data_IF_169109303668
#
_entry.id   IF_169109303668
#
_cell.length_a   1.000
_cell.length_b   1.000
_cell.length_c   1.000
_cell.angle_alpha   90.00
_cell.angle_beta   90.00
_cell.angle_gamma   90.00
#
_symmetry.space_group_name_H-M   'P 1'
#
loop_
_entity.id
_entity.type
_entity.pdbx_description
1 polymer ?
#
# COMPACT_ATOMS: atom_id res chain seq x y z
N UNK A 1 21.85 -6.11 -1.40
CA UNK A 1 20.44 -6.16 -1.45
C UNK A 1 20.39 -7.43 -0.79
N UNK A 2 19.73 -7.05 0.54
CA UNK A 2 18.97 -8.01 1.54
C UNK A 2 18.00 -7.83 0.81
N UNK A 3 17.10 -9.41 0.78
CA UNK A 3 15.93 -9.60 0.35
C UNK A 3 14.85 -9.39 1.09
N UNK A 4 15.05 -10.06 2.41
CA UNK A 4 14.36 -9.31 3.75
C UNK A 4 13.86 -7.80 3.42
N UNK A 5 14.46 -7.26 2.94
CA UNK A 5 13.63 -5.39 2.81
C UNK A 5 12.36 -5.41 2.32
N UNK A 6 12.55 -6.92 1.38
CA UNK A 6 11.31 -6.43 0.34
C UNK A 6 9.90 -7.17 0.09
N UNK A 7 10.06 -8.29 1.88
CA UNK A 7 9.19 -9.44 1.80
C UNK A 7 7.73 -8.44 2.60
N UNK A 8 6.65 -9.19 1.63
CA UNK A 8 5.49 -8.66 2.00
C UNK A 8 5.22 -7.24 1.60
N UNK A 9 6.51 -6.16 0.88
CA UNK A 9 6.43 -5.00 0.75
C UNK A 9 6.29 -4.96 -0.72
N UNK A 10 5.98 -3.22 -1.06
CA UNK A 10 6.64 -2.72 -2.74
C UNK A 10 7.56 -1.79 -2.19
N UNK A 11 8.69 -1.91 -2.45
CA UNK A 11 9.80 -0.87 -2.43
C UNK A 11 9.71 -0.36 -3.09
N UNK A 12 9.37 1.10 -3.53
CA UNK A 12 10.42 2.19 -4.32
C UNK A 12 11.62 2.28 -4.95
N UNK A 13 11.69 1.65 -5.98
CA UNK A 13 12.97 2.48 -6.21
C UNK A 13 13.78 2.50 -7.71
N UNK A 14 14.70 2.76 -8.37
CA UNK A 14 14.96 3.47 -9.58
C UNK A 14 14.71 2.01 -10.82
N UNK A 15 14.13 2.29 -11.67
CA UNK A 15 13.92 1.00 -12.89
C UNK A 15 15.16 0.38 -13.22
N UNK A 16 16.29 1.53 -13.25
CA UNK A 16 17.83 0.79 -13.50
C UNK A 16 18.54 0.14 -12.12
N UNK A 17 18.19 -0.30 -11.30
CA UNK A 17 18.53 -0.80 -9.99
C UNK A 17 19.14 -2.15 -10.54
N UNK A 18 20.20 -2.91 -10.08
CA UNK A 18 20.12 -4.42 -10.31
C UNK A 18 19.10 -5.52 -9.78
N UNK A 19 18.65 -6.37 -10.90
CA UNK A 19 17.66 -7.28 -10.86
C UNK A 19 18.59 -8.18 -9.62
N UNK A 20 17.57 -8.67 -8.69
CA UNK A 20 18.25 -9.90 -8.03
C UNK A 20 17.22 -10.66 -8.10
N UNK A 21 17.91 -11.81 -7.95
CA UNK A 21 17.17 -13.10 -8.62
C UNK A 21 16.23 -13.19 -7.57
N UNK A 22 14.34 -13.65 -7.75
CA UNK A 22 13.37 -13.37 -6.40
C UNK A 22 12.99 -12.17 -6.44
N UNK A 23 13.17 -11.00 -6.61
CA UNK A 23 12.62 -9.77 -6.45
C UNK A 23 11.55 -9.51 -7.86
N UNK A 24 10.23 -9.25 -7.63
CA UNK A 24 9.06 -8.99 -8.61
C UNK A 24 9.54 -7.70 -8.76
N UNK A 25 9.42 -7.08 -10.56
CA UNK A 25 9.31 -5.74 -10.59
C UNK A 25 7.53 -5.67 -10.69
N UNK A 26 7.28 -4.55 -10.49
CA UNK A 26 5.80 -3.74 -10.45
C UNK A 26 5.89 -2.63 -11.15
N UNK A 27 5.36 -2.17 -12.25
CA UNK A 27 4.92 -0.75 -12.75
C UNK A 27 4.53 0.20 -11.64
N UNK A 28 4.99 1.78 -11.75
CA UNK A 28 4.16 2.57 -10.61
C UNK A 28 3.03 2.87 -11.22
N UNK A 29 3.18 2.95 -12.59
CA UNK A 29 1.81 4.01 -13.03
C UNK A 29 1.74 3.31 -14.63
N UNK A 30 0.32 3.02 -14.49
CA UNK A 30 -0.43 2.31 -15.21
C UNK A 30 -0.47 3.63 -16.37
N UNK A 31 -0.11 4.01 -17.82
CA UNK A 31 -0.64 5.06 -18.93
C UNK A 31 -1.52 4.32 -19.83
N UNK A 32 -2.89 4.83 -20.15
CA UNK A 32 -3.74 4.92 -20.76
C UNK A 32 -4.05 6.09 -22.04
N UNK A 33 -4.72 5.64 -23.14
CA UNK A 33 -4.56 6.96 -23.99
C UNK A 33 -4.73 8.37 -23.50
N UNK A 34 -5.13 9.05 -22.76
CA UNK A 34 -5.45 10.06 -22.06
C UNK A 34 -4.93 10.37 -20.40
N UNK A 35 -4.96 9.61 -19.75
CA UNK A 35 -4.75 9.38 -18.35
C UNK A 35 -3.21 8.82 -17.73
N UNK A 36 -3.47 8.91 -16.97
CA UNK A 36 -2.24 7.65 -16.07
C UNK A 36 -2.96 7.73 -14.65
N UNK A 37 -2.60 6.61 -14.17
CA UNK A 37 -3.26 6.20 -12.72
C UNK A 37 -2.15 5.58 -12.17
N UNK A 38 -2.02 6.09 -10.88
CA UNK A 38 -1.03 5.80 -10.02
C UNK A 38 -0.97 4.18 -9.25
N UNK A 39 -0.59 3.43 -9.24
CA UNK A 39 -0.75 2.32 -8.54
C UNK A 39 -0.54 2.36 -6.88
N UNK A 40 0.14 3.57 -6.65
CA UNK A 40 0.39 4.04 -5.28
C UNK A 40 -1.12 4.44 -4.42
N UNK A 41 -1.76 5.48 -5.49
CA UNK A 41 -2.44 5.95 -4.21
C UNK A 41 -4.11 5.88 -4.85
N UNK A 42 -3.92 5.43 -6.57
CA UNK A 42 -4.93 4.73 -7.59
C UNK A 42 -5.41 6.03 -8.06
N UNK A 43 -5.00 7.39 -7.76
CA UNK A 43 -5.22 8.30 -9.05
C UNK A 43 -5.32 8.65 -10.47
N UNK A 44 -6.28 9.04 -10.68
CA UNK A 44 -6.53 8.91 -12.25
C UNK A 44 -6.04 10.27 -12.44
N UNK A 45 -4.99 10.79 -13.45
CA UNK A 45 -4.70 12.24 -14.11
C UNK A 45 -4.24 12.12 -15.50
N UNK A 46 -5.06 12.98 -15.86
CA UNK A 46 -4.78 13.38 -17.35
C UNK A 46 -3.07 13.72 -17.30
N UNK A 47 -2.49 13.12 -18.30
CA UNK A 47 -1.23 12.89 -19.01
C UNK A 47 -0.61 13.88 -19.28
N UNK A 48 -1.39 15.61 -19.12
CA UNK A 48 -0.42 16.20 -19.64
C UNK A 48 -0.24 17.24 -17.92
N UNK A 49 -1.15 16.57 -16.94
CA UNK A 49 -0.59 16.99 -15.72
C UNK A 49 0.60 16.76 -14.78
N UNK A 50 0.71 15.01 -15.14
CA UNK A 50 1.94 14.53 -14.99
C UNK A 50 2.67 14.05 -15.73
N UNK A 51 3.35 14.92 -16.74
CA UNK A 51 4.19 14.52 -18.00
C UNK A 51 5.53 15.13 -17.25
N UNK A 52 6.15 14.44 -17.60
CA UNK A 52 7.75 14.52 -17.74
C UNK A 52 8.86 14.29 -18.83
N UNK A 53 9.39 15.24 -19.13
CA UNK A 53 10.31 15.15 -20.32
C UNK A 53 10.65 13.24 -20.77
N UNK A 54 10.93 12.88 -22.34
CA UNK A 54 11.19 12.34 -22.73
C UNK A 54 10.06 10.80 -22.67
N UNK A 55 8.94 11.74 -22.40
CA UNK A 55 8.00 10.36 -22.59
C UNK A 55 7.28 10.08 -21.56
N UNK A 56 7.88 10.05 -20.42
CA UNK A 56 7.78 10.00 -18.69
C UNK A 56 6.75 10.09 -17.89
N UNK A 57 6.12 9.97 -16.76
CA UNK A 57 5.02 10.61 -16.10
C UNK A 57 5.56 10.77 -14.54
N UNK A 58 4.88 11.55 -14.16
CA UNK A 58 4.86 10.80 -12.18
C UNK A 58 3.44 11.36 -12.21
N UNK A 59 3.27 11.18 -11.04
CA UNK A 59 1.64 10.98 -9.73
C UNK A 59 1.88 12.59 -9.28
N UNK A 60 1.11 13.44 -9.54
CA UNK A 60 1.70 15.08 -8.94
C UNK A 60 0.42 14.90 -7.34
N UNK A 61 -0.41 14.07 -7.00
CA UNK A 61 -1.25 13.98 -6.26
C UNK A 61 -0.72 12.59 -4.45
N UNK A 62 0.38 12.04 -5.44
CA UNK A 62 1.03 11.55 -4.16
C UNK A 62 2.56 12.12 -3.30
N UNK A 63 2.33 13.18 -4.30
CA UNK A 63 4.36 13.85 -4.34
C UNK A 63 5.03 13.75 -2.89
N UNK A 64 4.05 14.32 -1.64
CA UNK A 64 4.20 14.94 -0.57
C UNK A 64 4.91 13.38 0.14
N UNK A 65 4.28 12.70 -0.37
CA UNK A 65 4.75 10.94 0.04
C UNK A 65 6.00 10.28 -0.74
N UNK A 66 6.80 11.41 -1.23
CA UNK A 66 7.64 10.44 -1.96
C UNK A 66 7.47 10.61 -3.07
N UNK A 67 8.19 10.58 -4.37
CA UNK A 67 7.73 11.16 -5.89
C UNK A 67 7.64 9.31 -6.48
N UNK A 68 6.72 9.62 -7.16
CA UNK A 68 6.47 7.77 -7.73
C UNK A 68 6.08 8.33 -9.53
N UNK A 69 7.23 7.90 -10.32
CA UNK A 69 7.22 7.96 -11.30
C UNK A 69 7.80 6.96 -12.25
N UNK A 70 7.28 6.76 -13.61
CA UNK A 70 7.91 6.09 -14.55
C UNK A 70 9.34 5.83 -14.30
N UNK A 71 10.27 6.55 -13.83
CA UNK A 71 11.41 6.55 -13.83
C UNK A 71 11.32 5.40 -12.72
N UNK A 72 10.52 4.78 -11.50
CA UNK A 72 11.02 4.08 -10.67
C UNK A 72 9.92 2.70 -11.17
N UNK A 73 10.46 2.05 -10.05
CA UNK A 73 9.67 0.36 -10.02
C UNK A 73 9.35 -0.04 -8.63
N UNK A 74 8.05 -0.75 -8.74
CA UNK A 74 7.80 -1.50 -7.30
C UNK A 74 8.65 -2.79 -7.42
N UNK A 75 9.20 -3.06 -6.42
CA UNK A 75 10.22 -3.86 -6.11
C UNK A 75 9.48 -4.48 -4.80
N UNK A 76 9.05 -6.01 -5.52
CA UNK A 76 8.30 -6.63 -4.23
C UNK A 76 8.64 -8.40 -4.18
N UNK A 77 8.61 -8.98 -3.42
CA UNK A 77 8.94 -10.35 -2.66
C UNK A 77 7.86 -10.79 -1.61
N UNK A 78 7.24 -11.96 -2.48
CA UNK A 78 5.77 -12.32 -1.26
C UNK A 78 6.54 -13.01 0.00
N UNK A 79 5.78 -12.33 1.02
CA UNK A 79 5.93 -13.16 2.13
C UNK A 79 6.36 -14.41 2.34
N UNK A 80 8.10 -14.59 2.82
CA UNK A 80 7.96 -16.35 3.04
C UNK A 80 7.64 -16.48 4.29
N UNK A 81 7.72 -16.26 5.18
CA UNK A 81 7.51 -16.72 6.51
C UNK A 81 6.16 -16.84 6.72
N UNK A 82 6.27 -17.95 7.84
CA UNK A 82 4.39 -18.53 8.35
C UNK A 82 4.56 -18.17 9.20
N UNK A 83 3.56 -17.30 10.10
CA UNK A 83 3.63 -16.74 11.48
C UNK A 83 2.96 -17.32 12.22
N UNK A 84 3.06 -17.80 13.21
CA UNK A 84 2.12 -19.29 14.28
C UNK A 84 0.99 -17.95 15.02
N UNK A 85 0.13 -18.58 14.84
CA UNK A 85 -0.87 -17.94 15.57
C UNK A 85 -1.40 -18.39 16.83
N UNK A 86 -0.66 -17.54 17.96
CA UNK A 86 -0.78 -17.84 19.25
C UNK A 86 -2.39 -17.51 20.21
N UNK A 87 -2.72 -18.70 20.57
CA UNK A 87 -4.35 -18.97 21.27
C UNK A 87 -3.72 -18.66 23.31
N UNK A 88 -4.57 -17.85 23.60
CA UNK A 88 -5.06 -16.68 23.52
C UNK A 88 -4.92 -15.39 22.43
N UNK A 89 -5.15 -14.78 21.30
CA UNK A 89 -4.34 -13.75 20.92
C UNK A 89 -4.03 -12.80 21.77
N UNK A 90 -5.57 -12.32 22.56
CA UNK A 90 -5.86 -11.59 23.43
C UNK A 90 -5.54 -11.50 24.55
N UNK A 91 -4.65 -10.71 25.25
CA UNK A 91 -3.87 -10.89 26.94
C UNK A 91 -4.51 -9.81 27.73
N UNK A 92 -5.43 -9.00 27.43
CA UNK A 92 -5.77 -7.47 27.87
C UNK A 92 -7.34 -8.14 28.50
N UNK A 93 -7.46 -8.16 29.89
CA UNK A 93 -8.67 -8.09 30.82
C UNK A 93 -9.50 -7.47 31.17
N UNK A 94 -10.61 -6.68 30.49
CA UNK A 94 -10.77 -5.78 30.85
C UNK A 94 -12.74 -5.68 30.63
N UNK A 95 -13.24 -4.63 30.48
CA UNK A 95 -15.00 -4.75 29.67
C UNK A 95 -14.58 -3.24 29.01
N UNK A 96 -15.42 -3.17 27.58
CA UNK A 96 -15.27 -2.21 27.21
C UNK A 96 -16.90 -1.30 27.36
N UNK A 97 -16.45 -0.23 27.52
CA UNK A 97 -17.38 0.83 27.06
C UNK A 97 -19.17 0.37 26.10
N UNK A 98 -19.76 1.10 26.60
CA UNK A 98 -21.22 0.91 25.39
C UNK A 98 -21.01 0.96 23.87
N UNK A 99 -19.80 2.01 23.89
CA UNK A 99 -19.93 2.89 22.25
C UNK A 99 -18.27 1.74 21.88
N UNK A 100 -17.69 1.72 22.83
CA UNK A 100 -16.34 0.67 22.52
C UNK A 100 -16.65 -0.46 22.24
N UNK A 101 -17.77 -1.04 22.82
CA UNK A 101 -18.27 -2.51 22.24
C UNK A 101 -19.37 -2.71 21.49
N UNK A 102 -19.85 -1.54 21.08
CA UNK A 102 -20.59 -1.11 19.48
C UNK A 102 -19.65 -1.15 18.30
N UNK A 103 -18.50 -0.63 18.41
CA UNK A 103 -17.53 -0.19 17.61
C UNK A 103 -16.60 -1.88 17.14
N UNK A 104 -16.33 -2.13 18.29
CA UNK A 104 -15.76 -3.62 18.21
C UNK A 104 -16.47 -4.63 17.40
N UNK A 105 -17.36 -4.86 17.90
CA UNK A 105 -18.21 -5.54 16.83
C UNK A 105 -18.50 -5.29 15.39
N UNK A 106 -19.05 -3.87 15.07
CA UNK A 106 -19.08 -3.37 13.82
C UNK A 106 -17.59 -3.73 12.86
N UNK A 107 -16.56 -3.52 13.66
CA UNK A 107 -15.37 -3.72 12.94
C UNK A 107 -14.81 -5.57 12.61
N UNK A 108 -15.69 -6.08 13.70
CA UNK A 108 -15.29 -7.44 13.72
C UNK A 108 -16.19 -7.87 12.60
N UNK A 109 -17.48 -7.66 12.41
CA UNK A 109 -18.15 -7.99 11.52
C UNK A 109 -17.82 -7.61 9.39
N UNK A 110 -17.32 -6.07 9.78
CA UNK A 110 -16.59 -5.63 8.50
C UNK A 110 -15.43 -6.61 8.05
N UNK A 111 -14.79 -6.88 9.10
CA UNK A 111 -13.49 -7.70 8.68
C UNK A 111 -13.81 -8.92 8.25
N UNK A 112 -14.87 -9.68 8.47
CA UNK A 112 -15.49 -10.63 8.55
C UNK A 112 -16.14 -11.17 7.03
N UNK A 113 -16.79 -9.70 6.24
CA UNK A 113 -17.36 -9.32 5.24
C UNK A 113 -16.31 -8.77 4.19
N UNK A 114 -15.20 -8.70 4.60
CA UNK A 114 -14.07 -7.99 3.97
C UNK A 114 -14.29 -6.29 3.10
N UNK A 115 -14.91 -5.92 3.88
CA UNK A 115 -15.27 -4.54 3.65
C UNK A 115 -14.38 -3.55 4.20
N UNK A 116 -14.30 -2.35 3.26
CA UNK A 116 -13.36 -1.11 3.91
C UNK A 116 -13.85 -0.31 5.28
N UNK A 117 -13.56 -0.10 6.06
CA UNK A 117 -13.81 0.26 7.27
C UNK A 117 -12.91 1.39 7.77
N UNK A 118 -13.69 2.81 8.07
CA UNK A 118 -13.04 3.80 8.74
C UNK A 118 -14.00 3.94 9.89
N UNK A 119 -12.49 3.81 11.26
CA UNK A 119 -13.11 4.14 12.70
C UNK A 119 -12.60 6.04 12.97
N UNK A 120 -13.57 6.23 13.12
CA UNK A 120 -13.67 7.95 13.35
C UNK A 120 -13.43 7.58 15.26
N UNK A 121 -12.25 7.75 15.56
CA UNK A 121 -12.37 8.15 17.22
C UNK A 121 -11.69 9.52 17.54
N UNK A 122 -12.34 9.88 19.37
CA UNK A 122 -11.71 11.34 19.46
C UNK A 122 -10.88 10.75 20.57
N UNK A 123 -10.19 11.14 20.76
CA UNK A 123 -8.78 11.07 21.56
C UNK A 123 -9.54 12.08 22.95
N UNK A 124 -9.33 11.07 23.86
CA UNK A 124 -9.76 12.16 25.13
C UNK A 124 -8.87 12.10 26.32
#
# INVERSE_FOLDING_TARGET
MDLENYYGRRVLASRHEAKQSGIQELPTIRIDAGNIRCYRCNHVTAKSLGALPQGEFYCPHCINLGRVSTLNKFYHVPEPNQFTVTEPVLTWKGKLSPLQQQASEKISQGMAAHVQQLLWAVTG
#
